data_IF_653563419065
#
_entry.id   IF_653563419065
#
_cell.length_a   1.000
_cell.length_b   1.000
_cell.length_c   1.000
_cell.angle_alpha   90.00
_cell.angle_beta   90.00
_cell.angle_gamma   90.00
#
_symmetry.space_group_name_H-M   'P 1'
#
loop_
_entity.id
_entity.type
_entity.pdbx_description
1 polymer ?
#
# COMPACT_ATOMS: atom_id res chain seq x y z
N UNK A 1 -4.21 -14.52 2.83
CA UNK A 1 -4.91 -13.91 3.74
C UNK A 1 -4.85 -12.89 2.71
N UNK A 2 -6.54 -12.66 2.09
CA UNK A 2 -6.38 -11.68 0.86
C UNK A 2 -6.25 -10.41 1.69
N UNK A 3 -5.33 -9.56 1.97
CA UNK A 3 -4.63 -8.07 2.07
C UNK A 3 -4.92 -7.43 1.08
N UNK A 4 -6.52 -7.55 0.04
CA UNK A 4 -6.78 -6.61 -0.99
C UNK A 4 -7.32 -5.51 -0.42
N UNK A 5 -6.95 -4.44 -0.97
CA UNK A 5 -7.69 -3.04 -0.96
C UNK A 5 -8.22 -2.66 -2.14
N UNK A 6 -9.21 -1.09 -2.11
CA UNK A 6 -9.54 -0.43 -3.42
C UNK A 6 -9.38 0.97 -2.74
N UNK A 7 -8.89 1.57 -4.39
CA UNK A 7 -8.43 2.93 -4.02
C UNK A 7 -9.01 3.26 -6.10
N UNK A 8 -10.02 4.58 -5.59
CA UNK A 8 -10.12 5.15 -7.16
C UNK A 8 -10.67 4.01 -7.87
N UNK A 9 -11.24 3.38 -7.42
CA UNK A 9 -12.12 1.81 -7.93
C UNK A 9 -11.16 0.99 -8.93
N UNK A 10 -9.94 0.86 -8.51
CA UNK A 10 -8.96 -0.16 -8.82
C UNK A 10 -8.50 -1.18 -7.67
N UNK A 11 -7.96 -2.09 -7.64
CA UNK A 11 -7.83 -3.34 -6.64
C UNK A 11 -6.14 -3.10 -6.67
N UNK A 12 -5.83 -3.39 -5.21
CA UNK A 12 -4.61 -3.46 -4.68
C UNK A 12 -4.36 -4.51 -4.04
N UNK A 13 -3.09 -4.95 -3.50
CA UNK A 13 -2.30 -5.96 -2.81
C UNK A 13 -1.33 -5.82 -1.95
N UNK A 14 -1.75 -5.68 -0.68
CA UNK A 14 -0.08 -5.76 0.09
C UNK A 14 0.85 -6.47 0.09
N UNK A 15 2.12 -6.58 -0.28
CA UNK A 15 2.81 -7.13 -0.23
C UNK A 15 3.71 -7.56 1.03
N UNK A 16 3.61 -6.41 1.41
CA UNK A 16 4.49 -5.65 2.73
C UNK A 16 3.91 -4.64 4.19
N UNK A 17 4.08 -4.78 5.02
CA UNK A 17 3.78 -4.06 5.92
C UNK A 17 4.61 -3.49 6.70
N UNK A 18 5.83 -4.30 7.14
CA UNK A 18 6.73 -3.85 7.80
C UNK A 18 8.33 -3.56 6.76
N UNK A 19 7.81 -1.84 6.15
CA UNK A 19 8.84 -1.32 5.61
C UNK A 19 9.06 0.29 6.12
N UNK A 20 9.89 0.63 5.65
CA UNK A 20 10.79 2.05 6.08
C UNK A 20 10.54 2.19 5.00
N UNK A 21 10.44 4.12 4.43
CA UNK A 21 10.36 4.87 3.58
C UNK A 21 11.34 6.49 4.34
N UNK A 22 11.94 6.77 3.37
CA UNK A 22 12.30 8.33 3.40
C UNK A 22 11.69 9.37 3.23
N UNK A 23 10.92 10.14 3.98
CA UNK A 23 10.48 11.33 3.03
C UNK A 23 11.10 12.22 4.32
N UNK A 24 11.77 13.40 3.17
CA UNK A 24 11.93 14.91 4.13
C UNK A 24 13.38 14.66 5.12
N UNK A 25 14.37 13.45 4.48
CA UNK A 25 15.17 12.98 5.57
C UNK A 25 14.71 12.36 6.85
N UNK A 26 13.41 12.04 6.93
CA UNK A 26 13.16 10.87 7.91
C UNK A 26 11.94 9.29 7.18
N UNK A 27 12.68 8.56 8.35
CA UNK A 27 12.28 7.14 8.24
C UNK A 27 10.83 7.56 8.95
N UNK A 28 9.91 6.99 7.94
CA UNK A 28 8.31 6.80 8.43
C UNK A 28 7.98 5.13 7.84
N UNK A 29 7.47 4.82 8.65
CA UNK A 29 6.86 3.48 8.30
C UNK A 29 5.59 3.40 6.83
N UNK A 30 6.28 2.33 5.99
CA UNK A 30 5.29 2.16 4.48
C UNK A 30 4.56 1.36 4.48
N UNK A 31 4.13 0.99 3.42
CA UNK A 31 3.58 -0.28 2.53
C UNK A 31 3.50 -0.54 1.28
N UNK A 32 4.19 -1.60 1.39
CA UNK A 32 4.39 -2.23 -0.40
C UNK A 32 3.33 -2.71 -0.56
N UNK A 33 2.89 -2.11 -1.93
CA UNK A 33 1.90 -2.91 -2.69
C UNK A 33 2.08 -2.70 -4.22
N UNK A 34 0.78 -3.53 -4.39
CA UNK A 34 1.06 -3.79 -6.14
C UNK A 34 -0.66 -4.31 -6.67
N UNK A 35 -0.71 -3.74 -7.97
CA UNK A 35 -1.99 -3.96 -8.59
C UNK A 35 -1.85 -5.18 -9.35
N UNK A 36 -2.66 -5.81 -9.74
CA UNK A 36 -3.36 -7.72 -10.86
C UNK A 36 -2.95 -6.66 -12.20
N UNK A 37 -2.00 -7.17 -12.77
CA UNK A 37 -1.42 -6.92 -14.42
C UNK A 37 -0.44 -5.90 -14.38
N UNK A 38 0.22 -5.84 -13.40
CA UNK A 38 1.02 -4.43 -12.73
C UNK A 38 2.81 -5.09 -12.56
N UNK A 39 3.73 -5.29 -13.21
CA UNK A 39 5.34 -5.38 -13.10
C UNK A 39 5.88 -4.20 -11.76
N UNK A 40 5.25 -3.55 -11.60
CA UNK A 40 6.06 -2.58 -10.81
C UNK A 40 5.13 -2.31 -9.26
N UNK A 41 5.88 -2.64 -8.45
CA UNK A 41 5.58 -2.62 -7.01
C UNK A 41 5.30 -0.72 -6.44
N UNK A 42 4.58 -0.29 -5.48
CA UNK A 42 4.29 1.18 -5.30
C UNK A 42 4.96 1.06 -3.53
N UNK A 43 5.13 1.76 -3.58
CA UNK A 43 5.36 2.27 -1.93
C UNK A 43 4.77 3.53 -1.49
N UNK A 44 3.95 3.53 -0.46
CA UNK A 44 3.12 4.65 0.25
C UNK A 44 3.99 4.72 1.65
N UNK A 45 3.66 6.08 2.19
CA UNK A 45 3.59 5.90 3.85
C UNK A 45 2.18 5.16 4.37
N UNK A 46 2.68 4.79 5.64
CA UNK A 46 1.47 3.94 6.01
C UNK A 46 -0.09 4.68 6.47
N UNK A 47 0.21 5.89 6.98
CA UNK A 47 -0.87 6.85 6.94
C UNK A 47 -1.39 7.45 5.73
N UNK A 48 -0.32 7.63 4.81
CA UNK A 48 -1.35 7.70 3.28
C UNK A 48 -1.78 6.72 2.76
N UNK A 49 -1.62 5.36 2.94
CA UNK A 49 -1.91 4.62 2.47
C UNK A 49 -3.61 4.02 3.24
N UNK A 50 -3.15 4.08 4.40
CA UNK A 50 -4.35 3.53 5.17
C UNK A 50 -5.73 5.10 5.36
N UNK A 51 -5.18 5.90 4.75
CA UNK A 51 -6.47 7.08 4.61
C UNK A 51 -7.07 7.25 3.59
N UNK A 52 -6.28 6.57 2.90
CA UNK A 52 -6.99 6.51 1.16
C UNK A 52 -7.44 5.39 0.59
N UNK A 53 -6.99 4.34 1.25
CA UNK A 53 -6.98 2.69 0.67
C UNK A 53 -8.57 2.09 1.57
N UNK A 54 -9.34 2.14 0.65
CA UNK A 54 -10.25 0.65 1.28
C UNK A 54 -10.26 -0.80 1.58
N UNK A 55 -9.92 -1.27 2.80
CA UNK A 55 -9.99 -2.60 3.32
C UNK A 55 -11.02 -3.46 2.01
N UNK A 56 -10.90 -4.61 1.67
CA UNK A 56 -12.18 -5.42 0.97
C UNK A 56 -12.10 -6.08 2.27
N UNK A 57 -13.50 -6.26 2.74
CA UNK A 57 -13.81 -7.63 3.49
C UNK A 57 -14.47 -8.45 2.94
N UNK A 58 -13.95 -9.71 2.95
CA UNK A 58 -14.40 -10.90 1.84
C UNK A 58 -15.93 -11.42 2.83
#
# INVERSE_FOLDING_TARGET
MNNKYTYKGNNYYVLEDKVKIQIDDVWVEGVLYTTDDCEYKFVRSKEEFYSKFKKVEE
#
